data_IF_938474171223
#
_entry.id   IF_938474171223
#
_cell.length_a   1.000
_cell.length_b   1.000
_cell.length_c   1.000
_cell.angle_alpha   90.00
_cell.angle_beta   90.00
_cell.angle_gamma   90.00
#
_symmetry.space_group_name_H-M   'P 1'
#
loop_
_entity.id
_entity.type
_entity.pdbx_description
1 polymer ?
#
# COMPACT_ATOMS: atom_id res chain seq x y z
N UNK A 1 -33.35 -52.38 -48.42
CA UNK A 1 -32.35 -51.07 -48.26
C UNK A 1 -32.44 -49.80 -47.44
N UNK A 2 -33.43 -49.62 -46.82
CA UNK A 2 -33.99 -48.29 -46.69
C UNK A 2 -33.91 -48.41 -44.62
N UNK A 3 -34.20 -49.87 -44.24
CA UNK A 3 -33.92 -50.05 -42.27
C UNK A 3 -32.43 -49.84 -42.15
N UNK A 4 -31.37 -49.54 -43.13
CA UNK A 4 -29.82 -49.31 -42.76
C UNK A 4 -29.52 -48.03 -42.43
N UNK A 5 -30.55 -47.37 -43.38
CA UNK A 5 -29.93 -45.46 -43.32
C UNK A 5 -30.83 -45.40 -42.11
N UNK A 6 -32.08 -45.42 -42.00
CA UNK A 6 -32.29 -44.91 -40.48
C UNK A 6 -31.78 -45.12 -39.43
N UNK A 7 -30.87 -46.02 -39.40
CA UNK A 7 -30.31 -46.66 -38.17
C UNK A 7 -29.31 -46.13 -37.94
N UNK A 8 -27.83 -45.54 -39.41
CA UNK A 8 -27.33 -44.76 -39.31
C UNK A 8 -27.44 -43.41 -39.18
N UNK A 9 -28.51 -42.28 -39.74
CA UNK A 9 -29.44 -41.23 -38.92
C UNK A 9 -29.36 -40.84 -37.60
N UNK A 10 -29.76 -42.24 -37.23
CA UNK A 10 -30.07 -42.11 -35.70
C UNK A 10 -28.77 -42.16 -34.46
N UNK A 11 -28.06 -43.05 -35.39
CA UNK A 11 -26.51 -42.61 -34.09
C UNK A 11 -25.81 -41.72 -34.47
N UNK A 12 -25.91 -41.12 -35.78
CA UNK A 12 -24.91 -39.86 -36.12
C UNK A 12 -25.29 -38.71 -35.20
N UNK A 13 -27.31 -38.39 -35.09
CA UNK A 13 -27.54 -37.33 -34.18
C UNK A 13 -27.39 -37.92 -32.79
N UNK A 14 -27.38 -38.73 -32.51
CA UNK A 14 -27.12 -38.67 -30.78
C UNK A 14 -25.39 -38.70 -30.28
N UNK A 15 -24.78 -39.10 -31.33
CA UNK A 15 -23.46 -38.76 -31.30
C UNK A 15 -22.87 -37.26 -31.25
N UNK A 16 -23.30 -36.26 -32.32
CA UNK A 16 -23.63 -34.91 -32.08
C UNK A 16 -24.22 -34.65 -30.85
N UNK A 17 -25.34 -34.74 -30.71
CA UNK A 17 -25.69 -34.09 -29.58
C UNK A 17 -25.02 -34.51 -27.99
N UNK A 18 -24.51 -36.03 -28.17
CA UNK A 18 -23.38 -36.17 -27.13
C UNK A 18 -22.21 -35.86 -27.14
N UNK A 19 -21.50 -34.69 -27.86
CA UNK A 19 -20.52 -34.38 -28.19
C UNK A 19 -20.75 -33.01 -27.80
N UNK A 20 -21.57 -32.05 -28.28
CA UNK A 20 -22.22 -31.04 -27.86
C UNK A 20 -22.77 -31.03 -26.11
N UNK A 21 -23.25 -31.94 -25.61
CA UNK A 21 -23.48 -31.71 -24.12
C UNK A 21 -22.10 -32.20 -23.42
N UNK A 22 -21.52 -32.67 -24.13
CA UNK A 22 -19.86 -33.00 -22.96
C UNK A 22 -18.83 -31.22 -23.48
N UNK A 23 -18.66 -30.87 -24.57
CA UNK A 23 -18.48 -29.25 -24.81
C UNK A 23 -19.34 -27.95 -24.18
N UNK A 24 -20.51 -28.17 -24.29
CA UNK A 24 -21.25 -27.94 -23.12
C UNK A 24 -20.96 -27.76 -20.90
N UNK A 25 -20.86 -28.90 -21.14
CA UNK A 25 -20.54 -29.46 -19.78
C UNK A 25 -19.10 -28.61 -19.23
N UNK A 26 -18.39 -29.02 -20.28
CA UNK A 26 -16.78 -28.44 -20.25
C UNK A 26 -16.60 -27.02 -19.96
N UNK A 27 -17.41 -26.28 -20.80
CA UNK A 27 -17.14 -25.00 -20.84
C UNK A 27 -17.89 -24.02 -19.81
N UNK A 28 -18.96 -24.87 -19.39
CA UNK A 28 -19.72 -24.48 -17.81
C UNK A 28 -18.89 -24.92 -16.83
N UNK A 29 -17.99 -26.00 -16.61
CA UNK A 29 -17.24 -26.22 -15.72
C UNK A 29 -15.96 -24.97 -15.52
N UNK A 30 -15.15 -24.57 -17.01
CA UNK A 30 -13.73 -23.81 -17.12
C UNK A 30 -14.50 -22.73 -16.73
N UNK A 31 -15.49 -21.71 -16.85
CA UNK A 31 -15.96 -20.49 -16.32
C UNK A 31 -16.32 -20.21 -15.33
N UNK A 32 -16.87 -21.86 -14.03
CA UNK A 32 -16.99 -21.77 -12.92
C UNK A 32 -15.93 -21.61 -12.57
N UNK A 33 -14.80 -22.10 -12.43
CA UNK A 33 -13.23 -22.75 -12.38
C UNK A 33 -12.93 -21.03 -11.95
N UNK A 34 -13.24 -20.30 -13.05
CA UNK A 34 -12.41 -18.87 -13.39
C UNK A 34 -12.98 -18.20 -12.07
N UNK A 35 -14.47 -18.14 -11.96
CA UNK A 35 -15.13 -17.35 -11.16
C UNK A 35 -14.90 -17.57 -9.61
N UNK A 36 -14.69 -18.99 -9.59
CA UNK A 36 -14.64 -19.43 -8.20
C UNK A 36 -12.68 -18.80 -7.93
N UNK A 37 -12.15 -18.85 -8.60
CA UNK A 37 -10.42 -18.40 -8.02
C UNK A 37 -10.56 -17.09 -8.33
N UNK A 38 -11.49 -15.93 -9.14
CA UNK A 38 -11.35 -14.71 -8.74
C UNK A 38 -11.69 -14.57 -7.41
N UNK A 39 -13.09 -15.10 -6.50
CA UNK A 39 -13.81 -14.98 -5.68
C UNK A 39 -12.87 -15.32 -5.00
N UNK A 40 -12.00 -16.20 -4.82
CA UNK A 40 -10.85 -16.79 -3.59
C UNK A 40 -9.85 -15.69 -3.59
N UNK A 41 -9.23 -15.13 -4.88
CA UNK A 41 -8.37 -14.18 -4.91
C UNK A 41 -8.82 -12.82 -3.86
N UNK A 42 -9.60 -12.41 -4.22
CA UNK A 42 -10.17 -11.28 -3.60
C UNK A 42 -10.71 -11.37 -2.01
N UNK A 43 -11.02 -12.43 -1.75
CA UNK A 43 -11.33 -12.76 -0.72
C UNK A 43 -9.72 -12.87 0.59
N UNK A 44 -8.85 -13.16 0.00
CA UNK A 44 -7.39 -13.42 0.19
C UNK A 44 -6.75 -11.70 0.53
N UNK A 45 -6.81 -11.05 -0.54
CA UNK A 45 -6.53 -9.95 -0.51
C UNK A 45 -7.13 -9.21 0.26
N UNK A 46 -8.81 -9.14 0.99
CA UNK A 46 -9.50 -8.82 1.12
C UNK A 46 -8.93 -8.99 3.14
N UNK A 47 -9.09 -10.26 3.59
CA UNK A 47 -8.60 -10.66 4.29
C UNK A 47 -7.47 -10.11 5.20
N UNK A 48 -6.00 -9.99 3.95
CA UNK A 48 -4.56 -9.40 3.90
C UNK A 48 -5.09 -7.94 4.51
N UNK A 49 -5.83 -6.69 4.08
CA UNK A 49 -6.14 -5.42 3.99
C UNK A 49 -6.82 -5.66 5.66
N UNK A 50 -7.60 -6.27 5.90
CA UNK A 50 -8.10 -6.80 7.56
C UNK A 50 -7.22 -6.68 8.83
N UNK A 51 -6.57 -7.72 8.09
CA UNK A 51 -5.04 -8.03 9.25
C UNK A 51 -4.66 -7.18 9.47
N UNK A 52 -4.19 -6.52 8.05
CA UNK A 52 -3.12 -5.53 8.07
C UNK A 52 -3.15 -3.93 8.93
N UNK A 53 -4.80 -3.62 8.73
CA UNK A 53 -5.31 -2.77 9.24
C UNK A 53 -5.50 -3.03 11.00
N UNK A 54 -5.81 -4.16 11.06
CA UNK A 54 -6.25 -4.45 12.46
C UNK A 54 -7.39 -4.18 13.37
N UNK A 55 -8.01 -5.43 14.00
CA UNK A 55 -9.60 -4.66 14.55
C UNK A 55 -10.07 -3.23 14.77
N UNK A 56 -9.30 -3.04 15.62
CA UNK A 56 -9.28 -1.52 16.34
C UNK A 56 -9.27 -0.31 15.36
N UNK A 57 -8.35 -0.36 14.52
CA UNK A 57 -8.15 0.94 13.63
C UNK A 57 -9.02 0.50 12.23
N UNK A 58 -9.14 -0.61 11.73
CA UNK A 58 -10.59 -1.20 10.62
C UNK A 58 -11.62 -0.60 11.11
N UNK A 59 -12.18 -0.44 12.50
CA UNK A 59 -13.50 -0.35 13.20
C UNK A 59 -13.49 1.37 13.07
N UNK A 60 -12.31 2.66 13.17
CA UNK A 60 -12.27 3.73 13.75
C UNK A 60 -12.59 4.14 12.12
N UNK A 61 -12.34 3.35 11.20
CA UNK A 61 -11.76 3.96 9.85
C UNK A 61 -13.38 4.22 9.11
N UNK A 62 -13.62 2.66 9.11
CA UNK A 62 -15.03 2.39 9.18
C UNK A 62 -16.34 3.26 9.78
N UNK A 63 -15.87 3.46 10.65
CA UNK A 63 -17.11 5.00 11.65
C UNK A 63 -16.87 6.18 11.03
N UNK A 64 -15.59 6.36 10.65
CA UNK A 64 -15.18 7.92 10.29
C UNK A 64 -15.90 8.04 8.57
N UNK A 65 -15.70 6.81 7.84
CA UNK A 65 -15.91 7.06 6.56
C UNK A 65 -17.16 6.54 6.38
N UNK A 66 -18.58 5.24 6.95
CA UNK A 66 -19.41 5.00 6.67
C UNK A 66 -20.63 5.57 7.62
N UNK A 67 -20.32 6.21 8.60
CA UNK A 67 -20.95 6.67 9.61
C UNK A 67 -20.43 8.30 10.16
N UNK A 68 -21.25 8.39 11.62
CA UNK A 68 -20.55 9.99 11.97
C UNK A 68 -18.98 9.82 12.87
N UNK A 69 -18.22 9.33 12.85
CA UNK A 69 -17.19 8.73 13.40
C UNK A 69 -16.14 10.12 13.96
N UNK A 70 -15.50 9.93 15.05
CA UNK A 70 -14.61 10.49 15.08
C UNK A 70 -13.31 10.79 14.45
N UNK A 71 -12.29 11.68 14.82
CA UNK A 71 -10.97 11.76 13.96
C UNK A 71 -10.51 10.05 13.65
N UNK A 72 -9.63 9.99 13.05
CA UNK A 72 -8.67 8.90 12.81
C UNK A 72 -7.20 9.09 13.62
N UNK A 73 -6.99 7.74 14.64
CA UNK A 73 -5.80 8.53 15.04
C UNK A 73 -4.72 8.65 14.08
N UNK A 74 -3.38 9.02 14.68
CA UNK A 74 -2.22 9.14 14.00
C UNK A 74 -1.72 7.51 13.61
N UNK A 75 -1.72 6.60 14.75
CA UNK A 75 -1.28 5.13 14.98
C UNK A 75 -2.43 4.39 13.59
N UNK A 76 -3.51 4.83 13.29
CA UNK A 76 -4.74 3.95 12.45
C UNK A 76 -4.39 4.19 11.35
N UNK A 77 -3.88 6.15 10.98
CA UNK A 77 -3.50 6.43 9.26
C UNK A 77 -2.24 5.60 9.37
N UNK A 78 -0.85 5.56 10.14
CA UNK A 78 0.41 4.74 9.81
C UNK A 78 -0.21 3.64 9.77
N UNK A 79 -1.02 2.76 10.14
CA UNK A 79 -1.38 1.87 9.43
C UNK A 79 -2.35 1.31 8.08
N UNK A 80 -3.22 2.16 8.08
CA UNK A 80 -3.57 2.67 6.69
C UNK A 80 -2.63 3.03 5.79
N UNK A 81 -1.96 3.71 6.09
CA UNK A 81 -0.75 4.83 4.92
C UNK A 81 -0.01 2.81 4.28
N UNK A 82 0.69 2.33 5.63
CA UNK A 82 1.31 0.86 5.45
C UNK A 82 0.14 -0.19 4.68
N UNK A 83 -1.00 -0.13 5.29
CA UNK A 83 -1.50 -1.35 3.58
C UNK A 83 -1.73 -0.63 2.53
N UNK A 84 -1.58 0.58 2.39
CA UNK A 84 -1.67 1.16 0.89
C UNK A 84 -3.21 1.64 0.67
N UNK A 85 -3.23 2.33 -0.11
CA UNK A 85 -4.61 3.03 -1.14
C UNK A 85 -5.62 2.12 -0.97
N UNK A 86 -5.02 1.01 -1.81
CA UNK A 86 -5.65 -0.31 -2.73
C UNK A 86 -6.68 -0.95 -1.63
N UNK A 87 -6.04 -1.16 -0.37
CA UNK A 87 -6.51 -2.09 0.50
C UNK A 87 -8.05 -0.88 1.45
N UNK A 88 -7.48 0.08 1.43
CA UNK A 88 -8.60 1.69 1.78
C UNK A 88 -9.79 1.32 1.39
N UNK A 89 -9.57 1.68 -0.37
CA UNK A 89 -10.52 1.23 -1.46
C UNK A 89 -11.14 0.26 -1.74
N UNK A 90 -10.74 -1.23 -1.41
CA UNK A 90 -11.05 -2.10 -1.46
C UNK A 90 -12.44 -2.62 0.01
N UNK A 91 -11.48 -1.91 1.04
CA UNK A 91 -12.41 -2.33 2.00
C UNK A 91 -13.70 -1.39 1.77
N UNK A 92 -13.79 -0.18 1.79
CA UNK A 92 -14.74 0.59 1.13
C UNK A 92 -15.93 -0.21 0.03
N UNK A 93 -15.21 -0.58 -1.04
CA UNK A 93 -15.75 -0.80 -1.98
C UNK A 93 -16.75 -2.35 -1.79
N UNK A 94 -15.81 -3.40 -1.07
CA UNK A 94 -16.87 -4.73 -0.59
C UNK A 94 -18.08 -4.21 0.45
N UNK A 95 -17.74 -3.34 1.09
CA UNK A 95 -18.79 -2.66 2.26
C UNK A 95 -19.86 -2.01 1.66
N UNK A 96 -19.86 -1.51 0.58
CA UNK A 96 -20.94 -0.80 -0.25
C UNK A 96 -21.94 -1.22 -0.90
N UNK A 97 -20.82 -2.39 -1.91
CA UNK A 97 -21.20 -3.84 -2.11
C UNK A 97 -22.58 -4.21 -1.66
N UNK A 98 -22.13 -4.77 -0.41
CA UNK A 98 -22.45 -5.87 0.90
C UNK A 98 -23.62 -5.01 1.48
N UNK A 99 -23.67 -3.71 1.98
CA UNK A 99 -24.90 -2.96 2.36
C UNK A 99 -25.89 -2.63 1.06
N UNK A 100 -25.45 -2.76 0.12
CA UNK A 100 -26.48 -2.70 -1.16
C UNK A 100 -26.36 -1.43 -1.11
N UNK A 101 -26.01 -0.12 -0.83
CA UNK A 101 -25.58 1.16 -0.64
C UNK A 101 -26.30 1.69 -1.79
N UNK A 102 -27.20 2.70 -2.06
CA UNK A 102 -27.56 3.54 -3.18
C UNK A 102 -26.87 4.67 -3.68
N UNK A 103 -26.68 4.54 -4.72
CA UNK A 103 -25.54 5.01 -5.53
C UNK A 103 -25.24 6.58 -4.82
N UNK A 104 -26.10 7.53 -4.88
CA UNK A 104 -26.25 8.57 -4.36
C UNK A 104 -25.22 8.87 -2.94
N UNK A 105 -25.46 7.49 -1.91
CA UNK A 105 -24.68 7.84 -1.22
C UNK A 105 -23.97 6.63 -1.02
N UNK A 106 -22.92 6.16 -1.97
CA UNK A 106 -22.17 5.82 -2.23
C UNK A 106 -21.01 6.68 -2.97
N UNK A 107 -21.52 7.69 -3.62
CA UNK A 107 -20.69 8.90 -4.09
C UNK A 107 -20.36 9.81 -2.74
N UNK A 108 -20.93 9.71 -1.63
CA UNK A 108 -20.89 10.56 -0.17
C UNK A 108 -19.66 9.71 0.56
N UNK A 109 -19.96 8.49 0.40
CA UNK A 109 -19.19 7.26 0.78
C UNK A 109 -17.56 7.28 0.24
N UNK A 110 -17.56 7.58 -0.98
CA UNK A 110 -16.15 7.34 -1.64
C UNK A 110 -15.75 9.32 -1.35
N UNK A 111 -16.29 9.96 -1.35
CA UNK A 111 -15.71 11.72 -1.16
C UNK A 111 -15.43 11.29 0.43
N UNK A 112 -15.85 11.02 0.98
CA UNK A 112 -15.83 10.70 2.47
C UNK A 112 -13.93 9.71 2.70
N UNK A 113 -14.55 8.58 2.14
CA UNK A 113 -12.99 7.44 1.60
C UNK A 113 -11.93 8.36 1.18
N UNK A 114 -11.90 8.73 0.42
CA UNK A 114 -10.98 9.79 -0.40
C UNK A 114 -10.27 10.71 0.53
N UNK A 115 -11.23 11.65 1.28
CA UNK A 115 -10.63 13.09 2.35
C UNK A 115 -9.88 12.23 3.35
N UNK A 116 -10.31 10.65 3.89
CA UNK A 116 -9.99 10.15 5.29
C UNK A 116 -8.34 9.61 4.52
N UNK A 117 -8.13 9.33 3.29
CA UNK A 117 -7.05 9.16 2.88
C UNK A 117 -5.61 10.05 2.80
N UNK A 118 -6.37 11.31 2.15
CA UNK A 118 -5.64 12.38 2.33
C UNK A 118 -5.37 13.00 3.95
N UNK A 119 -6.08 12.90 4.80
CA UNK A 119 -6.26 13.34 6.20
C UNK A 119 -4.82 12.21 6.71
N UNK A 120 -5.10 11.26 6.58
CA UNK A 120 -4.68 9.98 7.02
C UNK A 120 -2.78 10.43 6.81
N UNK A 121 -2.51 10.47 5.21
CA UNK A 121 -1.08 10.78 4.58
C UNK A 121 -0.95 12.38 5.39
N UNK A 122 -1.77 13.07 5.46
CA UNK A 122 -1.18 14.59 6.29
C UNK A 122 -0.99 14.47 7.98
N UNK A 123 -1.70 13.36 8.57
CA UNK A 123 -1.16 12.87 9.88
C UNK A 123 -0.58 11.95 10.07
N UNK A 124 -0.06 10.99 9.42
CA UNK A 124 0.82 10.12 9.35
C UNK A 124 1.97 9.95 8.33
N UNK A 125 2.23 11.44 8.03
CA UNK A 125 3.70 12.10 7.91
C UNK A 125 4.07 11.91 9.12
N UNK A 126 5.59 11.02 9.25
CA UNK A 126 5.78 11.84 10.68
C UNK A 126 5.85 12.97 11.02
N UNK A 127 5.44 12.59 12.24
CA UNK A 127 5.48 14.01 13.15
C UNK A 127 6.76 13.80 13.84
N UNK A 128 7.37 14.94 13.02
CA UNK A 128 8.84 15.36 13.48
C UNK A 128 9.61 15.45 14.12
N UNK A 129 8.53 15.07 15.25
CA UNK A 129 9.15 14.91 16.88
C UNK A 129 8.18 13.89 17.39
N UNK A 130 9.05 12.67 17.63
CA UNK A 130 7.56 12.00 18.20
C UNK A 130 8.35 10.35 18.49
N UNK A 131 8.92 9.98 17.70
CA UNK A 131 9.63 8.78 17.53
C UNK A 131 10.83 8.29 18.75
N UNK A 132 11.13 7.40 19.24
CA UNK A 132 12.41 7.36 20.30
C UNK A 132 13.26 7.29 19.59
N UNK A 133 13.09 6.17 18.40
CA UNK A 133 13.92 6.30 17.66
C UNK A 133 15.11 7.50 16.60
N UNK A 134 13.63 8.07 16.17
CA UNK A 134 14.46 9.52 15.57
C UNK A 134 15.15 10.60 16.45
N UNK A 135 14.32 10.52 17.77
CA UNK A 135 14.78 11.15 18.65
C UNK A 135 16.10 10.92 19.07
N UNK A 136 16.60 9.73 19.04
CA UNK A 136 18.00 9.47 19.07
C UNK A 136 18.75 9.91 18.48
N UNK A 137 18.40 9.36 17.58
CA UNK A 137 19.15 9.71 15.88
C UNK A 137 19.58 10.97 15.81
N UNK A 138 18.88 11.97 16.34
CA UNK A 138 19.17 13.43 16.22
C UNK A 138 19.69 13.62 17.36
N UNK A 139 19.68 13.54 18.82
CA UNK A 139 20.66 13.75 20.04
C UNK A 139 21.92 12.69 19.91
N UNK A 140 21.78 11.99 19.20
CA UNK A 140 23.25 11.24 18.68
C UNK A 140 24.28 12.15 18.03
N UNK A 141 23.71 12.72 16.53
CA UNK A 141 24.19 13.52 15.82
C UNK A 141 24.31 14.79 16.67
N UNK A 142 23.21 15.28 16.88
CA UNK A 142 23.58 16.59 17.56
C UNK A 142 23.26 18.02 16.25
N UNK A 143 22.84 19.04 16.97
CA UNK A 143 22.10 19.84 16.04
C UNK A 143 23.42 20.43 15.20
N UNK A 144 24.65 20.94 15.27
CA UNK A 144 25.81 21.00 15.01
C UNK A 144 25.79 19.93 13.15
N UNK A 145 26.15 18.88 13.67
CA UNK A 145 26.54 17.97 12.79
C UNK A 145 25.23 17.82 11.82
N UNK A 146 23.81 17.35 12.52
CA UNK A 146 22.70 17.52 11.85
C UNK A 146 22.48 18.22 10.59
N UNK A 147 22.94 19.56 11.30
CA UNK A 147 22.82 20.72 9.97
C UNK A 147 23.70 20.69 9.13
N UNK A 148 24.93 20.76 9.71
CA UNK A 148 25.65 20.07 8.07
C UNK A 148 25.81 18.75 7.06
N UNK A 149 25.25 17.61 8.03
CA UNK A 149 24.80 16.43 7.01
C UNK A 149 23.49 16.43 6.23
N UNK A 150 22.64 17.34 6.97
CA UNK A 150 21.11 17.96 6.46
C UNK A 150 21.89 19.05 4.76
N UNK A 151 22.71 19.69 5.19
CA UNK A 151 23.07 20.67 3.96
C UNK A 151 23.71 20.30 2.63
N UNK A 152 24.57 19.35 3.23
CA UNK A 152 25.46 18.26 2.10
C UNK A 152 24.29 17.28 1.66
N UNK A 153 23.38 16.68 2.31
CA UNK A 153 22.77 15.59 1.67
C UNK A 153 21.38 16.86 0.66
N UNK A 154 21.09 17.81 1.07
CA UNK A 154 19.32 18.23 0.59
C UNK A 154 20.21 19.62 -0.16
N UNK A 155 20.76 20.25 0.44
CA UNK A 155 21.34 21.46 -0.42
C UNK A 155 22.60 21.41 -1.40
N UNK A 156 23.29 20.25 -1.60
CA UNK A 156 24.49 20.06 -2.32
C UNK A 156 25.82 20.44 -1.79
N UNK A 157 25.49 20.94 -0.56
CA UNK A 157 26.99 21.71 0.25
C UNK A 157 27.82 20.94 0.28
N UNK A 158 29.63 20.65 0.09
CA UNK A 158 30.22 19.62 0.40
C UNK A 158 31.07 19.65 2.12
N UNK A 159 30.39 20.29 2.46
CA UNK A 159 31.79 20.33 3.99
C UNK A 159 31.02 19.59 5.14
N UNK A 160 31.02 18.23 5.13
CA UNK A 160 31.34 17.75 6.24
C UNK A 160 32.23 17.71 7.12
N UNK A 161 32.32 17.84 8.51
CA UNK A 161 33.69 17.74 9.47
C UNK A 161 34.21 15.72 9.69
N UNK A 162 35.41 16.23 9.96
CA UNK A 162 35.86 14.81 10.17
C UNK A 162 34.93 14.16 11.89
N UNK A 163 34.82 15.47 12.61
CA UNK A 163 34.11 15.01 14.33
C UNK A 163 32.71 14.76 13.38
N UNK A 164 31.64 15.28 12.59
CA UNK A 164 30.54 14.99 11.91
C UNK A 164 30.79 13.82 11.47
N UNK A 165 31.62 13.07 10.75
CA UNK A 165 31.64 12.06 10.24
C UNK A 165 31.84 11.08 11.02
N UNK A 166 32.80 11.32 11.83
CA UNK A 166 32.63 9.77 13.11
C UNK A 166 31.68 9.96 14.09
N UNK A 167 30.37 11.21 14.65
CA UNK A 167 29.28 10.99 15.23
C UNK A 167 28.67 10.38 14.22
N UNK A 168 28.05 10.59 13.09
CA UNK A 168 27.55 9.79 11.60
C UNK A 168 27.48 8.42 12.00
N UNK A 169 28.81 8.29 11.67
CA UNK A 169 29.11 6.17 11.91
C UNK A 169 29.05 6.18 13.35
N UNK A 170 28.92 6.49 14.35
CA UNK A 170 28.58 6.13 15.75
C UNK A 170 27.22 6.07 15.90
N UNK A 171 26.45 6.90 15.15
CA UNK A 171 25.00 6.37 15.50
C UNK A 171 24.42 5.65 14.32
N UNK A 172 25.24 5.26 13.15
CA UNK A 172 25.35 4.27 12.31
C UNK A 172 24.55 4.33 11.34
N UNK A 173 23.88 3.45 9.98
CA UNK A 173 23.92 3.72 8.83
C UNK A 173 22.11 3.85 8.74
N UNK A 174 21.78 3.25 9.77
CA UNK A 174 19.87 3.06 9.93
C UNK A 174 19.42 4.70 10.35
N UNK A 175 20.31 5.15 10.94
CA UNK A 175 20.19 6.73 11.86
C UNK A 175 19.67 7.65 10.88
N UNK A 176 21.26 7.54 9.73
CA UNK A 176 21.16 8.66 8.55
C UNK A 176 20.13 8.42 7.83
N UNK A 177 19.69 7.09 7.32
CA UNK A 177 18.96 6.88 6.06
C UNK A 177 17.33 7.25 6.73
N UNK A 178 17.38 6.54 8.28
CA UNK A 178 16.23 7.46 8.88
C UNK A 178 15.53 8.88 8.60
N UNK A 179 16.98 9.90 9.34
CA UNK A 179 16.95 10.91 9.39
C UNK A 179 16.47 11.47 7.88
N UNK A 180 17.09 11.32 6.72
CA UNK A 180 17.13 11.39 5.54
C UNK A 180 15.58 11.02 4.94
N UNK A 181 15.26 9.91 4.90
CA UNK A 181 13.46 9.17 4.68
C UNK A 181 12.50 10.15 5.70
N UNK A 182 12.73 10.74 6.75
CA UNK A 182 11.63 11.69 7.59
C UNK A 182 11.86 12.56 6.63
N UNK A 183 12.91 12.89 6.32
CA UNK A 183 13.04 14.52 5.62
C UNK A 183 12.09 14.74 4.20
N UNK A 184 12.60 13.46 3.43
CA UNK A 184 12.14 13.05 2.01
C UNK A 184 10.20 13.51 2.35
N UNK A 185 9.98 12.50 3.38
CA UNK A 185 8.53 12.01 3.31
C UNK A 185 7.84 13.80 3.91
N UNK A 186 8.17 14.38 4.85
CA UNK A 186 7.69 15.58 5.13
C UNK A 186 7.73 16.80 4.42
N UNK A 187 8.76 16.68 3.55
CA UNK A 187 9.18 17.89 2.57
C UNK A 187 7.95 17.47 1.00
N UNK A 188 7.67 16.35 1.12
CA UNK A 188 6.76 15.71 0.17
C UNK A 188 7.57 16.24 -1.46
N UNK A 189 8.56 15.28 -1.47
CA UNK A 189 9.64 15.46 -2.41
C UNK A 189 9.09 14.30 -3.67
N UNK A 190 8.30 14.76 -4.92
CA UNK A 190 8.49 13.90 -5.87
C UNK A 190 9.63 12.75 -5.74
N UNK A 191 9.58 11.61 -6.93
CA UNK A 191 10.21 10.59 -7.13
C UNK A 191 12.19 10.73 -7.48
N UNK A 192 11.74 11.29 -8.38
CA UNK A 192 13.08 11.99 -9.05
C UNK A 192 13.63 12.69 -7.96
N UNK A 193 13.22 13.63 -7.17
CA UNK A 193 14.09 14.50 -6.05
C UNK A 193 14.42 13.32 -5.09
N UNK A 194 13.88 12.63 -4.66
CA UNK A 194 13.84 11.55 -3.58
C UNK A 194 14.82 10.87 -4.19
N UNK A 195 15.37 10.31 -5.36
CA UNK A 195 16.06 9.33 -6.11
C UNK A 195 18.08 10.25 -5.28
N UNK A 196 17.74 11.29 -6.15
CA UNK A 196 18.99 12.42 -5.95
C UNK A 196 19.38 12.70 -4.52
N UNK A 197 18.61 12.71 -3.98
CA UNK A 197 18.99 12.80 -2.39
C UNK A 197 18.97 11.75 -2.14
N UNK A 198 18.54 10.47 -2.20
CA UNK A 198 19.37 9.07 -1.37
C UNK A 198 20.55 8.60 -2.34
N UNK A 199 21.41 9.30 -3.29
CA UNK A 199 22.60 9.52 -3.93
C UNK A 199 23.22 10.31 -3.00
N UNK A 200 22.83 11.33 -2.41
CA UNK A 200 24.06 12.27 -1.93
C UNK A 200 23.93 11.82 -0.63
N UNK A 201 22.56 11.19 0.10
CA UNK A 201 23.05 10.65 1.45
C UNK A 201 23.89 9.40 1.51
N UNK A 202 24.00 8.13 0.44
CA UNK A 202 25.09 7.08 0.27
C UNK A 202 26.28 7.93 0.32
N UNK A 203 26.28 9.16 -0.76
CA UNK A 203 27.74 9.67 -1.06
C UNK A 203 28.25 10.24 0.18
N UNK A 204 27.63 10.69 1.32
CA UNK A 204 28.28 11.38 2.17
C UNK A 204 28.47 9.91 3.27
N UNK A 205 27.37 9.25 3.34
CA UNK A 205 28.02 7.95 4.01
C UNK A 205 29.40 6.99 3.67
N UNK A 206 29.33 7.28 2.35
CA UNK A 206 30.59 6.63 1.99
C UNK A 206 32.09 7.28 1.72
N UNK A 207 31.84 8.45 2.31
CA UNK A 207 32.91 9.34 2.32
C UNK A 207 33.29 9.47 3.97
N UNK A 208 32.65 9.56 4.97
CA UNK A 208 32.60 9.60 6.28
C UNK A 208 33.31 8.46 6.59
N UNK A 209 33.18 7.10 6.08
CA UNK A 209 33.98 5.72 6.14
C UNK A 209 35.13 5.73 5.53
N UNK A 210 35.64 7.10 4.99
CA UNK A 210 37.41 6.74 4.59
C UNK A 210 37.84 8.17 5.24
N UNK A 211 37.26 8.76 6.16
CA UNK A 211 37.65 9.95 6.60
C UNK A 211 38.35 9.92 8.41
#
# INVERSE_FOLDING_TARGET
MESKIISLMDTSTTITLLLFTLFFMATRSAAVQSIVAQSVSKSNELQKCENGLGATCGNTIYQHVFERGNEVSKECCSRLITVGKDCHDLLTEVTIVYKRTPEKKAKEIWHKNDKAWEDCKQSAAPSPKGSSELQNCENGLGAKCGHLIYQHVFKSKKEVSKECCRRLLSIGKDCHDLLTEVTIVYKRLTEKHAKEIWHRNDKVWEECEKD
#
